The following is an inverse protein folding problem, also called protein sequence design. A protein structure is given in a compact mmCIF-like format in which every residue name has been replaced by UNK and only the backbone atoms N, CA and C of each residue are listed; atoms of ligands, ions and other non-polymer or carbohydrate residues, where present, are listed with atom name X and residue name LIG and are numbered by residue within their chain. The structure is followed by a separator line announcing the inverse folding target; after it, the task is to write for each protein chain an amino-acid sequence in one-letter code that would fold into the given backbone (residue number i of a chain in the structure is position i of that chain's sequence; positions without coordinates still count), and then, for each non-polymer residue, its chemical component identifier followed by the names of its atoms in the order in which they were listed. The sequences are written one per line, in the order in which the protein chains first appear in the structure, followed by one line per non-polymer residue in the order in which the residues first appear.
data_IF_489506235001
#
_entry.id   IF_489506235001
#
_cell.length_a   1.000
_cell.length_b   1.000
_cell.length_c   1.000
_cell.angle_alpha   90.00
_cell.angle_beta   90.00
_cell.angle_gamma   90.00
#
_symmetry.space_group_name_H-M   'P 1'
#
loop_
_entity.id
_entity.type
_entity.pdbx_description
1 polymer ?
#
# COMPACT_ATOMS: atom_id res chain seq x y z
N UNK A 1 -9.36 25.94 10.26
CA UNK A 1 -10.06 24.99 9.42
C UNK A 1 -11.51 23.92 9.62
N UNK A 2 -12.87 23.98 9.38
CA UNK A 2 -13.92 22.74 9.64
C UNK A 2 -12.66 21.33 9.55
N UNK A 3 -13.45 20.15 10.31
CA UNK A 3 -12.99 18.95 10.26
C UNK A 3 -13.10 18.13 9.02
N UNK A 4 -13.75 18.65 8.60
CA UNK A 4 -14.81 18.22 7.26
C UNK A 4 -13.88 18.58 6.18
N UNK A 5 -13.30 19.82 6.06
CA UNK A 5 -12.58 20.43 5.19
C UNK A 5 -11.10 19.68 4.94
N UNK A 6 -10.30 19.78 6.17
CA UNK A 6 -9.37 18.93 6.84
C UNK A 6 -9.19 17.72 6.13
N UNK A 7 -10.25 17.08 6.09
CA UNK A 7 -10.45 15.82 6.03
C UNK A 7 -10.26 15.10 3.92
N UNK A 8 -10.94 16.58 3.36
CA UNK A 8 -11.53 16.65 2.22
C UNK A 8 -9.88 17.12 1.78
N UNK A 9 -8.61 18.06 2.40
CA UNK A 9 -7.95 18.17 1.98
C UNK A 9 -6.80 16.86 1.38
N UNK A 10 -6.90 16.06 2.89
CA UNK A 10 -6.19 14.96 2.96
C UNK A 10 -6.52 14.23 2.01
N UNK A 11 -7.53 13.68 1.81
CA UNK A 11 -8.13 12.85 0.50
C UNK A 11 -7.94 13.40 -0.64
N UNK A 12 -8.02 14.62 -1.09
CA UNK A 12 -7.42 15.04 -2.14
C UNK A 12 -5.96 14.47 -2.31
N UNK A 13 -5.52 14.94 -1.74
CA UNK A 13 -3.64 13.99 -1.79
C UNK A 13 -3.51 13.10 -2.01
N UNK A 14 -4.26 12.35 -0.88
CA UNK A 14 -4.13 10.98 -1.25
C UNK A 14 -4.41 9.68 -2.52
N UNK A 15 -6.05 10.95 -3.07
CA UNK A 15 -6.60 10.24 -4.19
C UNK A 15 -5.36 10.80 -5.59
N UNK A 16 -4.25 11.66 -5.37
CA UNK A 16 -4.13 11.05 -6.68
C UNK A 16 -2.91 9.77 -6.60
N UNK A 17 -3.09 9.15 -7.69
CA UNK A 17 -2.15 7.86 -7.79
C UNK A 17 -0.99 8.18 -8.30
N UNK A 18 -0.40 7.46 -7.50
CA UNK A 18 1.38 7.29 -7.86
C UNK A 18 2.10 8.37 -7.97
N UNK A 19 2.15 9.32 -8.29
CA UNK A 19 2.90 10.99 -8.43
C UNK A 19 2.62 11.74 -7.13
N UNK A 20 3.06 12.06 -6.09
CA UNK A 20 2.50 13.08 -5.23
C UNK A 20 2.00 14.55 -6.04
N UNK A 21 1.01 14.72 -5.32
CA UNK A 21 0.11 15.87 -5.52
C UNK A 21 1.44 17.21 -5.28
N UNK A 22 1.68 18.21 -6.32
CA UNK A 22 2.53 19.06 -5.94
C UNK A 22 1.39 19.74 -4.72
N UNK A 23 2.07 20.75 -3.66
CA UNK A 23 1.69 21.65 -2.52
C UNK A 23 1.07 22.37 -3.61
N UNK A 24 1.40 22.62 -4.26
CA UNK A 24 0.75 24.24 -4.42
C UNK A 24 -0.40 24.12 -5.41
N UNK A 25 -0.28 22.71 -6.04
CA UNK A 25 -1.85 22.22 -6.81
C UNK A 25 -3.26 22.12 -5.98
N UNK A 26 -2.60 21.64 -4.55
CA UNK A 26 -3.47 21.38 -3.78
C UNK A 26 -3.94 23.04 -3.30
N UNK A 27 -3.14 23.55 -2.83
CA UNK A 27 -3.43 25.03 -1.88
C UNK A 27 -4.05 25.61 -3.13
N UNK A 28 -3.62 25.73 -4.20
CA UNK A 28 -4.91 26.17 -5.58
C UNK A 28 -6.24 25.58 -5.31
N UNK A 29 -6.67 24.62 -5.23
CA UNK A 29 -8.11 23.69 -4.80
C UNK A 29 -8.52 24.08 -3.50
N UNK A 30 -7.48 23.81 -2.89
CA UNK A 30 -8.56 24.42 -1.05
C UNK A 30 -8.37 25.60 -0.74
N UNK A 31 -7.94 26.60 -1.56
CA UNK A 31 -8.14 28.01 -1.32
C UNK A 31 -7.20 28.28 -0.20
N UNK A 32 -6.10 27.98 -0.21
CA UNK A 32 -5.53 28.12 1.72
C UNK A 32 -3.55 27.93 1.64
N UNK A 33 -3.06 28.33 2.63
CA UNK A 33 -1.43 28.36 2.23
C UNK A 33 -1.31 27.05 2.28
N UNK A 34 0.30 26.91 2.16
CA UNK A 34 0.61 25.72 2.38
C UNK A 34 0.86 25.02 3.56
N UNK A 35 1.12 25.85 4.94
CA UNK A 35 1.24 25.75 6.00
C UNK A 35 0.20 25.23 6.34
N UNK A 36 -1.04 26.08 6.11
CA UNK A 36 -2.64 25.11 6.59
C UNK A 36 -2.64 23.81 5.69
N UNK A 37 -2.71 23.52 4.59
CA UNK A 37 -2.72 22.13 4.29
C UNK A 37 -1.56 21.21 4.94
N UNK A 38 -0.78 21.68 5.27
CA UNK A 38 0.34 20.57 5.69
C UNK A 38 -0.53 20.18 7.46
N UNK A 39 -1.04 21.38 7.84
CA UNK A 39 -1.40 21.28 9.38
C UNK A 39 -2.76 20.34 9.37
N UNK A 40 -3.50 20.68 8.46
CA UNK A 40 -4.72 19.44 8.52
C UNK A 40 -4.09 18.61 7.84
N UNK A 41 -3.14 18.22 7.16
CA UNK A 41 -2.58 16.49 6.96
C UNK A 41 -2.17 15.87 8.18
N UNK A 42 -1.28 16.79 8.46
CA UNK A 42 -0.70 16.19 10.08
C UNK A 42 -2.02 16.07 10.60
N UNK A 43 -2.59 16.73 11.40
CA UNK A 43 -3.61 16.86 12.23
C UNK A 43 -4.70 15.30 11.84
N UNK A 44 -5.09 15.39 10.74
CA UNK A 44 -6.07 14.47 10.08
C UNK A 44 -5.26 12.68 9.87
N UNK A 45 -4.08 13.29 9.54
CA UNK A 45 -3.25 11.89 9.53
C UNK A 45 -3.09 11.45 11.26
N UNK A 46 -2.46 11.91 11.81
CA UNK A 46 -2.64 11.81 13.50
C UNK A 46 -3.80 11.09 13.77
N UNK A 47 -4.97 11.55 14.02
CA UNK A 47 -6.23 11.22 14.37
C UNK A 47 -6.42 9.71 13.65
N UNK A 48 -6.46 9.31 12.12
CA UNK A 48 -6.35 8.30 11.77
C UNK A 48 -5.21 7.31 12.17
N UNK A 49 -4.65 7.59 12.33
CA UNK A 49 -3.26 6.58 12.80
C UNK A 49 -3.59 6.76 14.49
N UNK A 50 -4.13 7.19 15.29
CA UNK A 50 -4.76 6.73 16.43
C UNK A 50 -5.77 5.84 16.51
N UNK A 51 -6.36 5.62 15.81
CA UNK A 51 -7.71 4.31 15.52
C UNK A 51 -6.91 3.17 15.06
N UNK A 52 -5.57 3.26 14.84
CA UNK A 52 -5.07 2.00 14.21
C UNK A 52 -5.04 0.64 15.37
N UNK A 53 -5.35 0.87 16.15
CA UNK A 53 -5.11 -0.31 17.33
C UNK A 53 -6.10 -0.95 17.67
N UNK A 54 -7.59 0.23 17.54
CA UNK A 54 -8.56 -0.28 17.66
C UNK A 54 -9.12 -0.95 16.57
N UNK A 55 -9.32 -0.19 15.62
CA UNK A 55 -10.04 -0.75 14.28
C UNK A 55 -8.97 -2.19 13.48
N UNK A 56 -7.72 -2.19 13.55
CA UNK A 56 -7.22 -2.88 12.67
C UNK A 56 -6.63 -3.96 13.72
N UNK A 57 -7.47 -5.26 13.67
CA UNK A 57 -7.38 -6.82 14.45
C UNK A 57 -5.80 -6.98 13.86
N UNK A 58 -5.13 -7.43 15.14
CA UNK A 58 -3.95 -7.90 14.64
C UNK A 58 -4.45 -9.63 14.72
N UNK A 59 -3.74 -10.41 13.61
CA UNK A 59 -4.17 -11.55 13.84
C UNK A 59 -3.60 -12.13 15.09
N UNK A 60 -4.38 -13.03 16.00
CA UNK A 60 -4.03 -14.04 16.92
C UNK A 60 -2.46 -14.98 16.43
N UNK A 61 -1.59 -15.60 17.62
CA UNK A 61 -0.24 -16.80 17.10
C UNK A 61 -1.75 -17.61 16.34
N UNK A 62 -2.58 -18.31 16.98
CA UNK A 62 -3.33 -19.10 16.41
C UNK A 62 -3.55 -18.85 14.66
N UNK A 63 -3.90 -18.03 14.52
CA UNK A 63 -4.62 -17.28 13.20
C UNK A 63 -2.67 -17.54 12.51
N UNK A 64 -2.15 -16.81 12.65
CA UNK A 64 -0.69 -16.84 12.08
C UNK A 64 -0.43 -18.17 11.95
N UNK A 65 -0.49 -19.27 12.44
CA UNK A 65 -0.30 -20.83 12.37
C UNK A 65 -0.28 -21.47 11.50
N UNK A 66 -2.24 -21.09 11.82
CA UNK A 66 -3.43 -21.60 10.59
C UNK A 66 -3.06 -21.54 9.04
N UNK A 67 -2.44 -19.81 9.07
CA UNK A 67 -1.68 -19.35 8.03
C UNK A 67 -1.01 -19.98 7.08
N UNK A 68 0.43 -20.04 8.07
CA UNK A 68 1.09 -20.76 7.97
C UNK A 68 1.86 -21.79 7.46
N UNK A 69 0.75 -23.12 8.21
CA UNK A 69 0.52 -24.44 7.83
C UNK A 69 -0.20 -24.33 6.43
N UNK A 70 -0.83 -23.45 5.72
CA UNK A 70 -1.64 -23.34 4.86
C UNK A 70 -0.93 -23.44 3.70
N UNK A 71 -0.10 -21.99 4.30
CA UNK A 71 0.33 -21.75 2.96
C UNK A 71 2.12 -22.57 2.44
N UNK A 72 2.65 -23.14 3.61
CA UNK A 72 3.42 -24.11 3.59
C UNK A 72 2.67 -25.11 2.67
N UNK A 73 1.43 -25.99 3.13
CA UNK A 73 0.83 -26.84 2.57
C UNK A 73 0.19 -26.58 0.51
N UNK A 74 0.30 -25.11 0.43
CA UNK A 74 0.23 -24.69 -1.07
C UNK A 74 1.68 -24.34 -1.66
N UNK A 75 2.67 -24.64 -0.87
CA UNK A 75 3.63 -24.00 -1.35
C UNK A 75 4.97 -24.97 -0.88
N UNK A 76 5.90 -24.16 -0.50
CA UNK A 76 6.73 -25.26 0.96
C UNK A 76 7.38 -24.65 1.79
N UNK A 77 8.31 -25.26 3.08
CA UNK A 77 8.83 -25.19 4.01
C UNK A 77 8.80 -23.44 4.49
N UNK A 78 10.08 -22.91 3.31
CA UNK A 78 10.54 -21.75 3.09
C UNK A 78 9.81 -20.91 3.06
N UNK A 79 8.33 -20.95 2.93
CA UNK A 79 7.03 -19.68 3.20
C UNK A 79 6.81 -19.68 4.66
N UNK A 80 6.66 -20.81 5.34
CA UNK A 80 6.14 -20.74 6.65
C UNK A 80 7.03 -19.69 7.41
N UNK A 81 6.16 -19.02 8.63
CA UNK A 81 5.98 -17.95 9.28
C UNK A 81 6.27 -16.31 8.40
N UNK A 82 5.59 -16.42 7.09
CA UNK A 82 5.25 -15.25 6.52
C UNK A 82 4.26 -14.88 6.85
N UNK A 83 3.79 -13.81 6.78
CA UNK A 83 2.66 -12.71 7.78
C UNK A 83 2.19 -11.93 7.14
N UNK A 84 0.61 -11.20 6.69
CA UNK A 84 0.80 -9.98 6.25
C UNK A 84 1.97 -9.66 5.04
N UNK A 85 1.92 -10.19 4.03
CA UNK A 85 2.35 -9.74 2.74
C UNK A 85 1.29 -9.07 2.07
N UNK A 86 1.47 -7.74 2.20
CA UNK A 86 0.27 -6.99 1.68
C UNK A 86 0.88 -6.43 -0.12
N UNK A 87 1.98 -6.22 -0.44
CA UNK A 87 2.81 -5.96 -1.60
C UNK A 87 3.37 -7.40 -2.07
N UNK A 88 3.04 -7.78 -3.83
CA UNK A 88 3.16 -8.61 -4.15
C UNK A 88 5.13 -8.14 -4.41
N UNK A 89 5.45 -9.66 -4.51
CA UNK A 89 6.98 -9.67 -4.82
C UNK A 89 7.58 -9.17 -6.02
N UNK A 90 8.38 -8.45 -6.10
CA UNK A 90 9.45 -7.62 -7.24
C UNK A 90 10.35 -8.62 -7.25
N UNK A 91 10.41 -9.59 -8.47
CA UNK A 91 11.33 -10.44 -8.31
C UNK A 91 12.38 -9.53 -10.02
N UNK A 92 13.55 -9.32 -9.71
CA UNK A 92 14.61 -8.60 -10.03
C UNK A 92 14.65 -9.71 -11.59
N UNK A 93 14.90 -8.45 -12.63
CA UNK A 93 15.30 -8.89 -13.89
C UNK A 93 16.61 -8.45 -14.26
N UNK A 94 17.78 -9.38 -14.41
CA UNK A 94 19.22 -9.03 -14.88
C UNK A 94 18.77 -7.78 -16.46
N UNK A 95 18.11 -7.93 -17.23
CA UNK A 95 17.95 -7.16 -18.52
C UNK A 95 16.61 -6.83 -18.44
N UNK A 96 16.33 -6.01 -19.89
CA UNK A 96 15.06 -5.68 -19.78
C UNK A 96 14.55 -6.49 -20.85
N UNK A 97 13.16 -7.01 -20.69
CA UNK A 97 11.99 -7.81 -21.21
C UNK A 97 12.32 -7.53 -22.89
N UNK A 98 12.78 -8.61 -24.00
CA UNK A 98 12.57 -8.21 -25.29
C UNK A 98 10.96 -7.48 -25.71
N UNK A 99 10.12 -8.07 -25.33
CA UNK A 99 8.63 -7.67 -25.27
C UNK A 99 8.41 -7.23 -24.44
N UNK A 100 7.32 -5.66 -24.41
CA UNK A 100 7.26 -4.87 -23.31
C UNK A 100 7.92 -4.23 -22.35
N UNK A 101 9.26 -4.56 -22.51
CA UNK A 101 10.20 -3.84 -21.61
C UNK A 101 10.02 -2.78 -20.42
N UNK A 102 9.42 -1.86 -21.55
CA UNK A 102 9.06 -0.75 -19.95
C UNK A 102 7.62 -0.66 -19.19
N UNK A 103 6.93 -2.03 -19.64
CA UNK A 103 6.11 -2.68 -18.53
C UNK A 103 6.49 -3.10 -17.31
N UNK A 104 7.40 -3.53 -17.62
CA UNK A 104 8.71 -3.76 -16.39
C UNK A 104 9.43 -3.00 -15.29
N UNK A 105 9.58 -1.87 -15.82
CA UNK A 105 10.27 -1.33 -15.21
C UNK A 105 9.85 -0.33 -13.61
N UNK A 106 9.99 -0.72 -12.54
CA UNK A 106 9.25 -0.31 -11.61
C UNK A 106 9.66 0.81 -10.82
N UNK A 107 9.35 1.55 -9.81
CA UNK A 107 9.33 3.00 -9.04
C UNK A 107 10.66 3.16 -8.80
N UNK A 108 11.75 1.48 -8.53
CA UNK A 108 12.77 1.99 -7.83
C UNK A 108 13.86 1.39 -8.75
N UNK A 109 13.32 1.93 -10.42
CA UNK A 109 14.29 1.56 -11.40
C UNK A 109 14.72 0.57 -12.05
N UNK A 110 14.23 -0.50 -11.36
CA UNK A 110 14.12 -2.37 -11.97
C UNK A 110 13.25 -2.75 -13.47
N UNK A 111 13.98 -3.29 -13.56
CA UNK A 111 13.45 -4.41 -14.14
C UNK A 111 12.44 -5.29 -12.89
N UNK A 112 11.39 -5.45 -13.43
CA UNK A 112 10.89 -6.54 -12.08
C UNK A 112 9.43 -7.46 -12.56
N UNK A 113 9.20 -8.46 -12.57
CA UNK A 113 7.86 -9.25 -12.63
C UNK A 113 7.53 -9.22 -10.92
N UNK A 114 5.66 -8.76 -10.76
CA UNK A 114 5.03 -8.99 -9.75
C UNK A 114 5.01 -10.72 -9.39
N UNK A 115 5.30 -11.15 -8.64
CA UNK A 115 4.98 -12.41 -8.29
C UNK A 115 3.59 -12.16 -7.41
N UNK A 116 2.24 -12.50 -7.41
CA UNK A 116 0.95 -12.84 -7.11
C UNK A 116 0.64 -14.17 -6.83
N UNK A 117 0.67 -14.89 -5.68
CA UNK A 117 -0.15 -16.46 -5.29
C UNK A 117 -1.51 -15.87 -5.67
N UNK A 118 -2.20 -16.27 -6.75
CA UNK A 118 -3.44 -16.57 -7.02
C UNK A 118 -4.02 -17.86 -5.94
N UNK A 119 -4.70 -17.64 -5.21
CA UNK A 119 -5.39 -19.14 -5.21
C UNK A 119 -6.70 -19.62 -6.44
N UNK A 120 -5.70 -20.66 -6.62
CA UNK A 120 -6.95 -21.45 -7.42
C UNK A 120 -7.87 -21.72 -6.65
N UNK A 121 -9.38 -21.33 -6.79
CA UNK A 121 -10.44 -21.74 -6.13
C UNK A 121 -10.78 -22.80 -6.60
N UNK A 122 -10.30 -24.01 -6.49
CA UNK A 122 -10.82 -25.52 -5.66
C UNK A 122 -12.72 -25.72 -5.51
N UNK A 123 -13.25 -25.25 -6.60
CA UNK A 123 -14.46 -25.98 -6.53
C UNK A 123 -14.97 -27.25 -6.15
N UNK A 124 -14.76 -27.43 -4.46
CA UNK A 124 -15.33 -28.94 -4.33
C UNK A 124 -16.71 -28.39 -3.69
#
# INVERSE_FOLDING_TARGET
IPISSQLAIMLYQLGHFGNATPVESITQWAGCSAGTVFACIQQVFGAVTSLYDTMICKPTMGEKEAAWNWVEEQSCLSWHGGYCMVDGTLVPLSDKPGMHGEAYFDCKSHYSLSLQVHPSCGVV
#
